data_IF_630255140461
#
_entry.id   IF_630255140461
#
_cell.length_a   1.000
_cell.length_b   1.000
_cell.length_c   1.000
_cell.angle_alpha   90.00
_cell.angle_beta   90.00
_cell.angle_gamma   90.00
#
_symmetry.space_group_name_H-M   'P 1'
#
loop_
_entity.id
_entity.type
_entity.pdbx_description
1 polymer ?
#
# COMPACT_ATOMS: atom_id res chain seq x y z
N UNK A 1 31.83 4.40 31.29
CA UNK A 1 30.80 3.74 31.23
C UNK A 1 30.20 4.93 29.43
N UNK A 2 30.12 6.02 29.81
CA UNK A 2 29.88 7.17 29.37
C UNK A 2 29.85 7.07 27.70
N UNK A 3 31.43 7.09 27.36
CA UNK A 3 32.28 6.84 25.84
C UNK A 3 31.78 5.28 25.65
N UNK A 4 31.48 4.32 26.36
CA UNK A 4 31.07 2.74 25.75
C UNK A 4 29.75 2.94 25.39
N UNK A 5 28.79 3.27 25.87
CA UNK A 5 27.35 3.73 26.03
C UNK A 5 26.91 4.75 24.54
N UNK A 6 27.93 6.16 24.61
CA UNK A 6 27.20 6.42 23.20
C UNK A 6 27.80 5.60 21.84
N UNK A 7 29.42 4.68 22.20
CA UNK A 7 29.64 4.20 21.52
C UNK A 7 28.63 3.40 20.46
N UNK A 8 28.04 2.32 21.82
CA UNK A 8 26.81 1.42 21.52
C UNK A 8 25.93 2.30 20.85
N UNK A 9 25.20 3.14 21.21
CA UNK A 9 24.11 3.85 20.35
C UNK A 9 24.59 4.19 18.95
N UNK A 10 25.52 4.73 18.77
CA UNK A 10 25.98 5.05 17.06
C UNK A 10 26.17 4.21 16.88
N UNK A 11 26.64 2.77 16.64
CA UNK A 11 26.97 1.57 16.37
C UNK A 11 25.47 1.12 15.90
N UNK A 12 24.50 0.85 16.73
CA UNK A 12 22.77 0.74 16.75
C UNK A 12 21.89 1.57 15.67
N UNK A 13 22.45 3.00 15.45
CA UNK A 13 21.91 3.81 14.76
C UNK A 13 22.47 3.71 13.06
N UNK A 14 23.32 2.96 13.46
CA UNK A 14 24.32 2.81 11.67
C UNK A 14 23.26 1.87 11.05
N UNK A 15 23.00 0.60 12.16
CA UNK A 15 22.54 -0.43 11.57
C UNK A 15 21.14 -0.61 10.96
N UNK A 16 20.34 0.67 11.54
CA UNK A 16 19.18 1.33 11.21
C UNK A 16 19.21 1.75 9.88
N UNK A 17 20.12 1.86 9.21
CA UNK A 17 19.79 2.21 7.65
C UNK A 17 19.60 1.18 6.79
N UNK A 18 18.44 1.07 6.27
CA UNK A 18 17.94 0.29 5.07
C UNK A 18 18.35 1.43 3.63
N UNK A 19 18.89 0.62 2.43
CA UNK A 19 18.63 0.44 0.98
C UNK A 19 17.29 0.36 0.58
N UNK A 20 16.42 1.40 0.25
CA UNK A 20 15.16 0.85 -0.76
C UNK A 20 15.64 0.87 -2.05
N UNK A 21 14.87 0.08 -3.03
CA UNK A 21 14.86 -0.47 -4.52
C UNK A 21 15.44 0.76 -5.64
N UNK A 22 15.11 2.19 -5.38
CA UNK A 22 15.85 3.19 -6.13
C UNK A 22 16.47 3.64 -5.69
N UNK A 23 17.50 3.08 -4.20
CA UNK A 23 18.74 3.68 -3.86
C UNK A 23 18.99 4.57 -2.85
N UNK A 24 17.24 4.58 -1.94
CA UNK A 24 17.23 6.16 -1.11
C UNK A 24 17.45 5.38 0.18
N UNK A 25 18.18 5.75 1.46
CA UNK A 25 18.68 5.59 2.42
C UNK A 25 17.15 5.71 2.78
N UNK A 26 17.15 4.49 4.21
CA UNK A 26 15.12 4.56 5.15
C UNK A 26 15.62 4.71 6.28
N UNK A 27 14.84 5.06 7.38
CA UNK A 27 15.05 4.58 8.58
C UNK A 27 14.26 3.47 9.04
N UNK A 28 15.25 2.17 9.34
CA UNK A 28 14.63 0.93 9.69
C UNK A 28 14.34 0.90 10.80
N UNK A 29 14.02 0.93 11.81
CA UNK A 29 14.00 1.01 13.34
C UNK A 29 13.23 -0.70 13.62
N UNK A 30 11.57 -0.68 12.53
CA UNK A 30 11.20 -1.76 11.99
C UNK A 30 11.42 -2.19 11.00
N UNK A 31 11.94 -3.73 11.40
CA UNK A 31 12.17 -4.16 10.51
C UNK A 31 11.07 -4.74 9.48
N UNK A 32 11.55 -5.10 7.80
CA UNK A 32 10.16 -5.75 7.34
C UNK A 32 9.58 -6.52 7.42
N UNK A 33 10.17 -7.43 8.39
CA UNK A 33 9.53 -9.18 9.05
C UNK A 33 8.64 -8.40 9.80
N UNK A 34 8.68 -7.85 10.53
CA UNK A 34 8.03 -6.93 11.84
C UNK A 34 6.78 -6.43 11.18
N UNK A 35 6.96 -5.63 10.21
CA UNK A 35 5.76 -4.99 9.44
C UNK A 35 4.56 -5.67 8.88
N UNK A 36 5.63 -6.59 8.25
CA UNK A 36 4.56 -7.91 7.41
C UNK A 36 3.90 -8.54 8.40
N UNK A 37 3.88 -8.65 9.44
CA UNK A 37 3.19 -9.91 10.51
C UNK A 37 2.27 -8.91 11.17
N UNK A 38 2.78 -7.82 11.46
CA UNK A 38 1.33 -6.31 12.10
C UNK A 38 0.44 -6.30 10.85
N UNK A 39 0.86 -5.44 9.68
CA UNK A 39 0.65 -5.68 8.74
C UNK A 39 -1.10 -7.07 8.23
N UNK A 40 -0.44 -8.31 8.63
CA UNK A 40 -1.22 -9.56 8.05
C UNK A 40 -2.31 -9.43 9.27
N UNK A 41 -1.96 -9.20 10.45
CA UNK A 41 -2.78 -9.15 10.97
C UNK A 41 -4.21 -8.40 11.71
N UNK A 42 -3.42 -6.76 11.29
CA UNK A 42 -4.53 -5.55 11.09
C UNK A 42 -5.07 -5.86 9.82
N UNK A 43 -4.88 -6.61 8.91
CA UNK A 43 -5.74 -6.67 7.28
C UNK A 43 -6.85 -7.80 7.56
N UNK A 44 -6.23 -9.05 8.38
CA UNK A 44 -7.23 -9.98 8.60
C UNK A 44 -8.54 -9.89 9.39
N UNK A 45 -8.12 -8.99 10.57
CA UNK A 45 -9.08 -8.55 11.30
C UNK A 45 -10.35 -7.56 10.68
N UNK A 46 -9.08 -6.78 10.14
CA UNK A 46 -10.37 -5.80 9.53
C UNK A 46 -11.02 -6.19 7.84
N UNK A 47 -10.65 -7.30 7.38
CA UNK A 47 -11.00 -8.05 6.26
C UNK A 47 -12.47 -8.60 7.00
N UNK A 48 -12.02 -9.23 8.24
CA UNK A 48 -13.13 -10.44 8.78
C UNK A 48 -14.18 -9.62 9.01
N UNK A 49 -14.10 -8.30 9.97
CA UNK A 49 -15.31 -7.16 10.19
C UNK A 49 -15.45 -6.82 8.97
N UNK A 50 -15.32 -6.53 7.70
CA UNK A 50 -16.18 -5.77 6.99
C UNK A 50 -16.92 -7.21 6.17
N UNK A 51 -16.60 -8.32 5.92
CA UNK A 51 -16.86 -9.59 5.68
C UNK A 51 -18.25 -9.99 6.52
N UNK A 52 -18.33 -9.70 8.12
CA UNK A 52 -19.43 -9.94 8.89
C UNK A 52 -20.30 -9.13 8.57
N UNK A 53 -19.85 -7.84 7.90
CA UNK A 53 -20.60 -6.75 7.91
C UNK A 53 -21.51 -6.21 6.68
N UNK A 54 -20.92 -7.52 5.75
CA UNK A 54 -21.34 -7.66 3.86
C UNK A 54 -20.99 -6.59 3.17
N UNK A 55 -19.68 -5.89 3.84
CA UNK A 55 -18.92 -5.15 2.93
C UNK A 55 -17.64 -5.29 2.12
N UNK A 56 -18.03 -6.55 1.75
CA UNK A 56 -16.45 -6.44 0.72
C UNK A 56 -17.63 -7.32 -0.45
N UNK A 57 -17.15 -6.62 -1.81
CA UNK A 57 -17.66 -6.74 -3.10
C UNK A 57 -17.95 -8.30 -3.50
N UNK A 58 -18.73 -8.82 -4.03
CA UNK A 58 -18.73 -10.41 -4.73
C UNK A 58 -19.03 -10.04 -5.89
N UNK A 59 -19.41 -9.03 -6.84
CA UNK A 59 -19.47 -8.82 -7.90
C UNK A 59 -18.34 -9.37 -9.36
N UNK A 60 -18.76 -10.90 -9.69
CA UNK A 60 -17.60 -11.54 -10.19
C UNK A 60 -16.60 -10.56 -11.56
N UNK A 61 -17.76 -9.53 -12.19
CA UNK A 61 -16.90 -8.83 -13.22
C UNK A 61 -15.98 -7.32 -12.56
N UNK A 62 -16.37 -7.22 -11.30
CA UNK A 62 -15.53 -6.31 -11.01
C UNK A 62 -14.15 -7.02 -10.37
N UNK A 63 -14.90 -8.26 -9.31
CA UNK A 63 -13.23 -8.56 -9.25
C UNK A 63 -12.33 -9.18 -10.39
N UNK A 64 -12.97 -9.96 -11.29
CA UNK A 64 -12.21 -10.42 -11.97
C UNK A 64 -11.36 -9.17 -13.03
N UNK A 65 -12.05 -8.03 -13.21
CA UNK A 65 -10.99 -6.69 -13.42
C UNK A 65 -9.75 -6.40 -12.49
N UNK A 66 -9.94 -6.46 -11.51
CA UNK A 66 -9.62 -6.19 -9.60
C UNK A 66 -8.32 -6.98 -10.39
N UNK A 67 -8.69 -8.29 -10.53
CA UNK A 67 -7.65 -9.53 -9.95
C UNK A 67 -6.36 -9.67 -11.63
N UNK A 68 -6.85 -9.05 -12.48
CA UNK A 68 -6.35 -9.33 -14.13
C UNK A 68 -5.35 -8.37 -13.67
N UNK A 69 -5.77 -6.86 -13.35
CA UNK A 69 -5.23 -5.98 -13.41
C UNK A 69 -4.03 -5.89 -12.17
N UNK A 70 -4.32 -6.29 -10.96
CA UNK A 70 -3.74 -6.43 -10.05
C UNK A 70 -2.53 -7.87 -9.95
N UNK A 71 -2.94 -8.67 -10.44
CA UNK A 71 -1.91 -9.82 -11.15
C UNK A 71 -0.91 -9.66 -11.57
N UNK A 72 -1.27 -8.89 -12.94
CA UNK A 72 -0.09 -8.80 -13.77
C UNK A 72 0.94 -7.84 -13.50
N UNK A 73 0.60 -6.68 -12.49
CA UNK A 73 1.16 -6.18 -11.40
C UNK A 73 2.36 -6.64 -10.30
N UNK A 74 1.53 -7.87 -9.87
CA UNK A 74 2.40 -8.55 -9.10
C UNK A 74 3.43 -9.51 -9.52
N UNK A 75 3.54 -10.02 -10.87
CA UNK A 75 4.60 -10.68 -11.51
C UNK A 75 5.34 -9.64 -11.61
N UNK A 76 5.59 -7.95 -12.22
CA UNK A 76 6.67 -7.57 -12.06
C UNK A 76 7.11 -7.15 -10.87
N UNK A 77 6.14 -6.87 -10.00
CA UNK A 77 6.68 -6.86 -8.49
C UNK A 77 7.85 -8.16 -8.44
N UNK A 78 7.37 -9.09 -8.34
CA UNK A 78 7.99 -10.25 -8.01
C UNK A 78 9.50 -10.30 -8.98
N UNK A 79 9.57 -9.79 -9.96
CA UNK A 79 10.55 -9.87 -11.18
C UNK A 79 11.42 -8.58 -10.77
N UNK A 80 11.03 -7.82 -10.48
CA UNK A 80 11.46 -6.27 -9.16
C UNK A 80 12.30 -6.99 -8.14
N UNK A 81 11.65 -7.76 -7.63
CA UNK A 81 11.97 -7.92 -5.92
C UNK A 81 11.49 -9.58 -5.17
N UNK A 82 12.39 -10.27 -6.14
CA UNK A 82 12.47 -11.74 -5.54
C UNK A 82 12.21 -12.41 -4.68
N UNK A 83 12.38 -11.80 -3.39
CA UNK A 83 11.79 -12.12 -2.38
C UNK A 83 10.79 -11.91 -1.99
N UNK A 84 9.63 -11.38 -2.66
CA UNK A 84 8.40 -10.83 -2.37
C UNK A 84 7.27 -12.20 -3.25
N UNK A 85 7.88 -12.88 -3.67
CA UNK A 85 7.79 -14.65 -4.30
C UNK A 85 6.86 -15.13 -2.86
N UNK A 86 7.81 -14.68 -1.73
CA UNK A 86 7.22 -15.25 -0.24
C UNK A 86 5.94 -14.47 0.25
N UNK A 87 5.52 -13.51 -0.46
CA UNK A 87 4.69 -12.67 -0.14
C UNK A 87 3.27 -13.05 0.09
N UNK A 88 2.23 -13.09 1.00
CA UNK A 88 0.81 -13.23 0.85
C UNK A 88 -0.01 -12.46 0.17
N UNK A 89 0.35 -12.37 -1.07
CA UNK A 89 -0.31 -11.81 -2.30
C UNK A 89 -1.80 -11.69 -2.32
N UNK A 90 -2.73 -10.12 -1.62
CA UNK A 90 -4.30 -10.79 -1.80
C UNK A 90 -4.78 -8.98 -2.18
N UNK A 91 -6.15 -9.33 -2.69
CA UNK A 91 -6.48 -7.94 -3.23
C UNK A 91 -7.96 -8.13 -2.67
N UNK A 92 -8.95 -7.55 -2.11
CA UNK A 92 -9.63 -6.94 -1.68
C UNK A 92 -10.95 -5.75 -2.12
N UNK A 93 -11.86 -5.86 -2.59
CA UNK A 93 -12.69 -4.46 -3.07
C UNK A 93 -13.73 -4.27 -1.87
N UNK A 94 -13.83 -3.11 -1.03
CA UNK A 94 -14.68 -2.74 -0.19
C UNK A 94 -15.64 -2.14 -0.90
N UNK A 95 -16.72 -2.67 -0.36
CA UNK A 95 -18.26 -1.25 -0.35
C UNK A 95 -18.62 -0.54 -0.01
N UNK A 96 -17.68 0.96 -0.22
CA UNK A 96 -17.70 1.80 0.17
C UNK A 96 -17.77 2.86 -0.77
N UNK A 97 -18.88 3.42 -1.84
CA UNK A 97 -19.19 3.88 -2.52
C UNK A 97 -18.56 5.63 -2.48
N UNK A 98 -18.66 5.95 -1.12
CA UNK A 98 -18.04 7.72 -0.53
C UNK A 98 -16.10 7.82 -0.58
N UNK A 99 -16.16 6.46 -0.21
CA UNK A 99 -14.35 6.84 0.20
C UNK A 99 -13.51 6.17 -1.39
N UNK A 100 -12.92 7.25 -1.80
CA UNK A 100 -11.68 6.94 -2.71
C UNK A 100 -10.50 6.80 -2.67
N UNK A 101 -10.51 5.61 -2.62
CA UNK A 101 -9.07 4.94 -1.93
C UNK A 101 -8.28 3.82 -2.17
N UNK A 102 -7.27 3.42 -2.04
CA UNK A 102 -6.94 2.07 -2.31
C UNK A 102 -5.89 2.12 -1.78
N UNK A 103 -5.36 1.14 -1.06
CA UNK A 103 -3.62 0.81 -0.21
C UNK A 103 -3.39 -0.60 -0.41
N UNK A 104 -2.04 -0.95 -0.14
CA UNK A 104 -1.11 -1.60 0.23
C UNK A 104 -0.10 -1.78 0.94
N UNK A 105 -0.50 -2.93 2.13
CA UNK A 105 0.28 -3.19 3.65
C UNK A 105 1.46 -4.26 3.01
N UNK A 106 2.42 -4.09 4.13
CA UNK A 106 3.24 -4.71 3.81
C UNK A 106 3.32 -6.00 4.04
N UNK A 107 4.05 -6.85 2.71
CA UNK A 107 3.25 -8.18 2.58
C UNK A 107 2.50 -8.51 1.52
N UNK A 108 2.10 -7.33 0.40
CA UNK A 108 0.82 -7.51 -0.29
C UNK A 108 -0.18 -7.58 -0.02
N UNK A 109 -0.85 -6.92 0.88
CA UNK A 109 -1.84 -7.28 1.28
C UNK A 109 -3.18 -5.93 0.75
N UNK A 110 -4.17 -6.01 -0.58
CA UNK A 110 -3.97 -4.90 -0.84
C UNK A 110 -5.85 -4.51 -0.27
N UNK A 111 -6.31 -3.20 -0.80
CA UNK A 111 -7.73 -3.14 -0.83
C UNK A 111 -7.71 -2.00 -2.20
N UNK A 112 -9.17 -1.70 -2.21
CA UNK A 112 -9.58 -0.57 -2.93
C UNK A 112 -11.01 -0.27 -3.13
N UNK A 113 -11.36 0.72 -2.78
CA UNK A 113 -12.80 0.89 -2.56
C UNK A 113 -13.47 0.86 -3.95
N UNK A 114 -15.01 0.57 -3.55
CA UNK A 114 -15.88 1.00 -4.93
C UNK A 114 -16.16 2.61 -5.29
N UNK A 115 -15.77 3.42 -4.19
CA UNK A 115 -15.52 5.11 -4.72
C UNK A 115 -14.79 5.37 -5.37
N UNK A 116 -13.34 4.56 -5.48
CA UNK A 116 -12.55 4.97 -6.21
C UNK A 116 -12.74 4.16 -7.79
N UNK A 117 -13.61 3.41 -7.94
CA UNK A 117 -14.16 2.71 -9.00
C UNK A 117 -15.11 3.57 -9.78
N UNK A 118 -16.20 4.16 -8.99
CA UNK A 118 -17.18 4.64 -9.36
C UNK A 118 -17.61 6.32 -9.71
N UNK A 119 -16.59 6.80 -8.76
CA UNK A 119 -16.17 8.30 -8.64
C UNK A 119 -15.21 8.97 -9.79
N UNK A 120 -14.02 8.32 -9.54
CA UNK A 120 -12.81 8.40 -10.80
C UNK A 120 -13.34 7.56 -12.23
N UNK A 121 -13.94 6.23 -12.13
CA UNK A 121 -14.50 5.87 -13.09
C UNK A 121 -12.42 5.34 -14.72
N UNK A 122 -11.97 4.97 -13.38
CA UNK A 122 -10.45 4.68 -13.99
C UNK A 122 -11.06 4.20 -15.23
N UNK A 123 -10.12 3.93 -16.11
CA UNK A 123 -9.72 2.65 -17.15
C UNK A 123 -9.16 1.91 -16.69
N UNK A 124 -8.70 0.56 -17.20
CA UNK A 124 -8.01 -0.80 -16.73
C UNK A 124 -6.28 0.29 -16.36
N UNK A 125 -5.92 0.85 -17.79
CA UNK A 125 -4.42 1.61 -17.35
C UNK A 125 -4.27 2.50 -16.36
N UNK A 126 -5.51 3.40 -16.27
CA UNK A 126 -5.60 4.26 -15.36
C UNK A 126 -5.58 3.27 -13.56
N UNK A 127 -6.17 2.46 -13.49
CA UNK A 127 -6.74 1.38 -12.64
C UNK A 127 -5.30 0.99 -12.40
N UNK A 128 -4.24 0.43 -13.05
CA UNK A 128 -3.03 -0.08 -13.18
C UNK A 128 -1.83 0.70 -12.34
N UNK A 129 -2.03 2.17 -12.68
CA UNK A 129 -1.52 3.18 -12.49
C UNK A 129 -1.35 3.35 -10.57
N UNK A 130 -2.88 3.02 -10.44
CA UNK A 130 -3.31 3.37 -8.83
C UNK A 130 -2.45 1.87 -8.43
N UNK A 131 -3.20 1.06 -8.34
CA UNK A 131 -2.10 -0.46 -7.88
C UNK A 131 -0.85 -0.67 -7.99
N UNK A 132 -0.08 -0.29 -9.22
CA UNK A 132 1.32 -0.27 -9.34
C UNK A 132 1.83 0.67 -8.19
N UNK A 133 1.15 1.92 -7.92
CA UNK A 133 1.48 2.86 -6.62
C UNK A 133 1.15 2.64 -5.61
N UNK A 134 0.41 1.67 -5.12
CA UNK A 134 0.44 1.10 -3.83
C UNK A 134 1.22 0.47 -3.94
N UNK A 135 1.16 -0.87 -4.82
CA UNK A 135 2.57 -1.81 -4.44
C UNK A 135 3.61 -1.49 -4.51
N UNK A 136 4.19 -0.67 -5.09
CA UNK A 136 5.27 0.63 -4.92
C UNK A 136 5.91 0.75 -3.21
N UNK A 137 4.50 1.12 -2.86
CA UNK A 137 5.18 1.37 -1.42
C UNK A 137 5.31 0.17 -0.59
N UNK A 138 4.56 -0.68 -0.83
CA UNK A 138 5.07 -1.93 0.17
C UNK A 138 6.54 -2.61 -0.40
N UNK A 139 6.90 -2.54 -1.75
CA UNK A 139 7.91 -3.25 -2.35
C UNK A 139 9.11 -2.31 -1.54
N UNK A 140 8.97 -1.14 -1.63
CA UNK A 140 9.90 0.17 -1.04
C UNK A 140 10.31 0.31 0.40
N UNK A 141 8.93 -0.44 1.13
CA UNK A 141 9.27 -0.86 2.75
C UNK A 141 8.60 0.67 3.06
N UNK A 142 7.84 1.18 2.54
CA UNK A 142 7.43 2.49 3.21
C UNK A 142 6.33 2.64 4.58
N UNK A 143 5.81 1.25 4.34
CA UNK A 143 5.14 1.03 5.63
C UNK A 143 6.11 1.10 6.66
N UNK A 144 7.36 0.39 6.82
CA UNK A 144 8.20 0.46 7.87
C UNK A 144 8.51 0.75 8.20
N UNK A 145 9.01 2.16 7.44
CA UNK A 145 9.77 3.62 7.36
C UNK A 145 9.14 4.49 8.01
N UNK A 146 7.41 4.70 7.77
CA UNK A 146 6.62 5.42 8.61
C UNK A 146 6.14 4.97 10.44
N UNK A 147 6.29 3.30 10.50
CA UNK A 147 5.99 3.11 11.61
C UNK A 147 7.34 3.16 12.56
N UNK A 148 8.76 3.17 11.93
CA UNK A 148 10.39 3.77 12.58
C UNK A 148 9.87 5.38 12.76
N UNK A 149 10.01 5.86 12.28
CA UNK A 149 9.36 7.23 12.01
C UNK A 149 8.31 7.35 13.29
N UNK A 150 7.51 6.78 13.07
CA UNK A 150 6.16 7.01 15.03
C UNK A 150 6.51 6.49 15.27
N UNK A 151 7.65 5.57 15.61
CA UNK A 151 7.93 4.93 17.11
C UNK A 151 9.12 5.94 17.45
N UNK A 152 10.05 6.63 16.51
CA UNK A 152 10.96 7.85 16.96
C UNK A 152 10.44 9.25 17.32
N UNK A 153 9.31 9.60 17.06
CA UNK A 153 8.68 10.62 17.37
C UNK A 153 7.90 10.81 18.34
N UNK A 154 7.69 9.19 18.79
CA UNK A 154 6.86 8.97 20.09
C UNK A 154 8.12 8.86 20.98
N UNK A 155 9.27 8.13 21.02
CA UNK A 155 10.38 8.27 21.95
C UNK A 155 10.92 9.43 22.31
N UNK A 156 10.87 10.50 21.15
CA UNK A 156 11.47 11.75 21.38
C UNK A 156 10.13 12.64 22.40
N UNK A 157 8.79 12.32 22.30
CA UNK A 157 8.13 12.82 22.58
C UNK A 157 7.97 12.45 24.52
N UNK A 158 8.06 11.10 24.38
CA UNK A 158 7.98 10.79 26.11
C UNK A 158 9.32 11.12 26.78
N UNK A 159 10.42 11.22 25.96
CA UNK A 159 11.49 11.87 27.25
C UNK A 159 12.02 10.67 27.56
N UNK A 160 12.54 9.64 26.94
CA UNK A 160 13.64 8.85 27.33
C UNK A 160 13.21 8.36 28.78
N UNK A 161 11.99 7.31 28.78
CA UNK A 161 11.82 6.87 30.09
C UNK A 161 10.68 4.97 29.67
N UNK A 162 11.81 4.74 28.39
CA UNK A 162 11.79 3.20 27.99
C UNK A 162 11.79 1.98 28.83
N UNK A 163 10.71 1.89 30.24
CA UNK A 163 10.43 0.63 30.79
C UNK A 163 9.26 0.07 29.48
N UNK A 164 9.86 -0.88 28.99
CA UNK A 164 8.90 -1.25 28.23
C UNK A 164 8.04 -2.79 28.45
N UNK A 165 6.93 -2.34 29.31
CA UNK A 165 5.88 -3.37 29.83
C UNK A 165 5.25 -4.22 27.98
N UNK A 166 5.84 -5.51 27.49
CA UNK A 166 5.85 -6.37 26.65
C UNK A 166 4.41 -5.98 26.22
N UNK A 167 3.23 -6.19 27.08
CA UNK A 167 1.96 -6.10 26.72
C UNK A 167 1.32 -4.34 26.16
N UNK A 168 1.91 -3.69 26.13
CA UNK A 168 1.77 -2.08 26.19
C UNK A 168 2.18 -1.68 24.55
N UNK A 169 3.49 -2.90 24.67
CA UNK A 169 4.16 -2.44 22.88
C UNK A 169 3.48 -3.38 22.15
N UNK A 170 3.00 -4.39 22.59
CA UNK A 170 2.33 -5.25 21.62
C UNK A 170 0.71 -4.65 21.18
N UNK A 171 0.00 -3.95 22.21
CA UNK A 171 -1.12 -3.45 21.73
C UNK A 171 -0.94 -2.25 21.24
N UNK A 172 0.47 -1.75 21.37
CA UNK A 172 1.14 -0.30 20.55
C UNK A 172 1.31 -0.23 18.51
N UNK A 173 1.79 -2.16 18.61
CA UNK A 173 2.30 -2.15 17.77
C UNK A 173 0.99 -2.61 16.48
N UNK A 174 -0.37 -3.13 17.13
CA UNK A 174 -1.54 -3.55 16.40
C UNK A 174 -2.00 -1.79 15.56
N UNK A 175 -2.02 -1.11 16.97
CA UNK A 175 -2.34 0.38 16.28
C UNK A 175 -1.45 0.89 15.50
N UNK A 176 0.11 0.99 15.16
CA UNK A 176 0.91 1.07 14.45
C UNK A 176 0.98 0.83 13.25
N UNK A 177 0.35 -0.12 12.62
CA UNK A 177 0.75 -0.58 11.51
C UNK A 177 -1.09 -0.15 10.83
N UNK A 178 -1.96 -0.26 11.15
CA UNK A 178 -3.55 0.76 11.14
C UNK A 178 -3.44 2.20 11.04
N UNK A 179 -2.03 3.06 11.71
CA UNK A 179 -1.51 4.25 11.76
C UNK A 179 -0.52 4.19 11.02
N UNK A 180 0.08 3.45 10.23
CA UNK A 180 0.91 4.23 9.34
C UNK A 180 0.09 3.78 7.93
N UNK A 181 -1.46 3.14 7.81
CA UNK A 181 -2.29 3.69 6.53
C UNK A 181 -2.73 4.85 6.59
N UNK A 182 -3.17 5.61 7.82
CA UNK A 182 -4.09 7.11 8.16
C UNK A 182 -3.24 8.38 8.08
N UNK A 183 -1.82 7.78 8.23
CA UNK A 183 -0.43 8.93 8.17
C UNK A 183 -0.33 9.09 6.75
N UNK A 184 0.10 10.57 6.28
CA UNK A 184 0.07 10.94 4.99
C UNK A 184 1.52 10.36 4.84
N UNK A 185 2.11 9.77 3.00
CA UNK A 185 3.54 9.61 3.06
C UNK A 185 4.11 10.61 2.67
N UNK A 186 5.58 10.70 2.80
CA UNK A 186 6.26 11.53 2.76
C UNK A 186 6.63 12.11 1.24
N UNK A 187 6.68 13.28 0.97
CA UNK A 187 6.70 13.56 -0.70
C UNK A 187 8.26 12.60 -1.14
N UNK A 188 8.92 12.07 -0.39
CA UNK A 188 9.87 11.41 -1.50
C UNK A 188 9.63 10.04 -1.66
N UNK A 189 8.80 9.33 -0.62
CA UNK A 189 7.95 7.93 -0.92
C UNK A 189 7.21 8.04 -1.84
N UNK A 190 6.44 9.55 -1.92
CA UNK A 190 5.15 9.44 -2.99
C UNK A 190 6.29 9.15 -4.36
N UNK A 191 7.39 10.38 -4.82
CA UNK A 191 7.97 10.49 -5.51
C UNK A 191 8.81 9.47 -6.18
N UNK A 192 9.01 8.28 -4.79
CA UNK A 192 9.58 6.84 -5.20
C UNK A 192 8.45 5.77 -5.96
N UNK A 193 7.02 5.57 -4.76
CA UNK A 193 5.93 5.37 -5.42
C UNK A 193 5.85 5.49 -6.52
N UNK A 194 5.50 6.54 -7.47
CA UNK A 194 5.63 7.29 -8.32
C UNK A 194 6.48 6.59 -9.59
N UNK A 195 7.39 6.61 -9.15
CA UNK A 195 8.86 6.18 -10.16
C UNK A 195 8.61 4.38 -10.27
N UNK A 196 8.62 3.72 -9.54
CA UNK A 196 8.64 2.25 -9.59
C UNK A 196 6.71 1.94 -9.85
N UNK A 197 5.89 2.57 -9.41
CA UNK A 197 4.51 2.22 -9.84
C UNK A 197 4.53 2.02 -11.54
N UNK A 198 4.75 3.05 -11.86
CA UNK A 198 4.32 3.72 -13.62
C UNK A 198 5.61 2.64 -14.50
N UNK A 199 6.15 2.41 -13.40
CA UNK A 199 7.15 1.17 -14.58
C UNK A 199 6.98 -0.36 -14.67
N UNK A 200 5.85 -0.53 -13.25
CA UNK A 200 5.34 -1.71 -12.91
C UNK A 200 4.23 -1.75 -14.03
N UNK A 201 3.58 -0.47 -14.06
CA UNK A 201 2.19 -0.78 -14.66
C UNK A 201 2.93 -1.32 -16.54
N UNK A 202 3.68 -0.38 -16.80
CA UNK A 202 4.01 -0.29 -18.41
C UNK A 202 4.65 -1.88 -18.27
N UNK A 203 5.68 -2.28 -17.36
CA UNK A 203 5.64 -3.57 -17.84
C UNK A 203 5.09 -5.02 -18.07
N UNK A 204 3.58 -4.49 -17.28
CA UNK A 204 2.50 -5.34 -17.04
C UNK A 204 1.72 -5.08 -18.15
N UNK A 205 1.80 -4.35 -19.18
CA UNK A 205 0.80 -3.83 -20.29
C UNK A 205 0.16 -3.17 -20.24
N UNK A 206 0.30 -2.17 -19.28
CA UNK A 206 -0.64 -0.87 -19.44
C UNK A 206 -0.16 0.35 -19.77
N UNK A 207 -0.37 1.21 -20.36
CA UNK A 207 -0.05 2.34 -20.80
C UNK A 207 0.44 3.88 -19.56
N UNK A 208 1.80 4.15 -19.65
CA UNK A 208 2.07 4.89 -18.68
C UNK A 208 1.44 5.95 -18.69
N UNK A 209 0.87 6.49 -19.73
CA UNK A 209 0.32 7.81 -20.14
C UNK A 209 -0.89 8.05 -19.36
N UNK A 210 -1.49 6.69 -18.83
CA UNK A 210 -2.50 6.53 -17.92
C UNK A 210 -1.65 7.31 -16.56
N UNK A 211 -0.97 7.71 -16.12
CA UNK A 211 -0.66 8.07 -15.32
C UNK A 211 -0.82 9.18 -14.73
N UNK A 212 -0.70 10.65 -16.25
CA UNK A 212 -0.81 11.97 -15.90
C UNK A 212 -2.48 11.96 -15.78
N UNK A 213 -3.05 11.39 -16.87
CA UNK A 213 -4.86 11.20 -16.63
C UNK A 213 -5.62 10.96 -15.55
N UNK A 214 -4.86 10.06 -14.89
CA UNK A 214 -5.56 9.35 -13.44
C UNK A 214 -5.56 10.97 -12.03
N UNK A 215 -4.75 11.31 -12.33
CA UNK A 215 -4.58 12.68 -11.43
C UNK A 215 -4.56 13.58 -11.63
N UNK A 216 -5.29 13.82 -12.86
CA UNK A 216 -6.06 15.22 -13.47
C UNK A 216 -7.40 14.38 -12.72
N UNK A 217 -7.97 13.28 -13.31
CA UNK A 217 -9.21 12.88 -12.78
C UNK A 217 -9.35 12.92 -11.08
N UNK A 218 -8.63 12.40 -10.32
CA UNK A 218 -8.83 12.64 -8.89
C UNK A 218 -8.73 14.07 -8.39
N UNK A 219 -7.93 15.04 -9.12
CA UNK A 219 -7.68 16.37 -9.13
C UNK A 219 -9.41 17.18 -8.94
N UNK A 220 -10.02 16.53 -9.70
CA UNK A 220 -11.34 17.02 -9.81
C UNK A 220 -12.05 16.44 -9.16
N UNK A 221 -12.20 14.92 -8.88
CA UNK A 221 -13.37 14.09 -8.06
C UNK A 221 -13.69 15.07 -7.00
N UNK A 222 -12.35 15.71 -6.14
CA UNK A 222 -12.90 16.76 -4.65
C UNK A 222 -14.12 17.63 -4.62
N UNK A 223 -15.26 17.30 -4.69
CA UNK A 223 -16.74 18.25 -4.82
C UNK A 223 -16.74 18.33 -3.32
N UNK A 224 -15.99 18.48 -2.34
CA UNK A 224 -15.89 19.00 -0.70
C UNK A 224 -14.89 19.15 -0.31
N UNK A 225 -13.68 18.60 -0.39
CA UNK A 225 -12.29 18.73 -0.09
C UNK A 225 -11.24 17.20 -1.42
N UNK A 226 -10.14 17.28 -0.83
CA UNK A 226 -9.44 16.39 -1.57
C UNK A 226 -9.69 15.24 -1.39
N UNK A 227 -9.69 14.18 -2.10
CA UNK A 227 -10.36 12.68 -2.46
C UNK A 227 -9.38 12.17 -0.89
N UNK A 228 -9.78 11.35 0.00
CA UNK A 228 -8.82 10.63 0.99
C UNK A 228 -7.46 10.39 -0.08
N UNK A 229 -7.50 9.86 -0.98
CA UNK A 229 -6.17 8.82 -1.47
C UNK A 229 -5.42 10.30 -2.10
N UNK A 230 -5.81 11.66 -2.06
CA UNK A 230 -4.70 12.63 -1.93
C UNK A 230 -4.54 13.04 -1.12
N UNK A 231 -5.15 12.60 0.54
CA UNK A 231 -4.89 13.33 1.72
C UNK A 231 -3.33 12.59 1.93
N UNK A 232 -3.55 11.07 1.72
CA UNK A 232 -2.62 9.74 2.33
C UNK A 232 -1.36 9.81 1.49
N UNK A 233 -1.26 10.25 -0.15
CA UNK A 233 -0.25 10.53 -0.87
C UNK A 233 -0.56 11.98 -1.03
N UNK A 234 0.26 12.82 -0.44
CA UNK A 234 0.55 14.47 -0.93
C UNK A 234 1.15 14.46 -2.09
N UNK A 235 0.74 15.19 -3.10
CA UNK A 235 1.44 15.41 -4.43
C UNK A 235 2.88 16.06 -4.12
N UNK A 236 4.10 15.78 -4.59
CA UNK A 236 4.74 16.51 -4.96
C UNK A 236 4.94 17.43 -5.82
N UNK A 237 5.13 18.75 -5.83
CA UNK A 237 5.06 20.35 -6.35
C UNK A 237 5.02 20.09 -8.22
N UNK A 238 5.85 19.19 -8.21
CA UNK A 238 6.49 19.27 -9.62
C UNK A 238 6.10 17.44 -10.14
N UNK A 239 4.81 16.81 -9.77
CA UNK A 239 4.78 15.37 -9.78
C UNK A 239 4.11 15.35 -11.28
N UNK A 240 3.05 16.12 -12.09
CA UNK A 240 2.89 15.86 -13.32
C UNK A 240 3.79 16.11 -14.20
N UNK A 241 5.08 17.18 -14.01
CA UNK A 241 6.34 17.15 -14.70
C UNK A 241 7.11 16.20 -14.54
N UNK A 242 7.23 15.16 -13.62
CA UNK A 242 8.03 14.18 -12.95
C UNK A 242 7.14 13.08 -13.95
N UNK A 243 6.33 12.83 -13.87
CA UNK A 243 5.43 11.89 -14.41
C UNK A 243 5.19 11.90 -16.09
N UNK A 244 5.43 12.93 -16.70
CA UNK A 244 5.54 12.83 -17.82
C UNK A 244 6.74 12.52 -18.57
N UNK A 245 8.08 13.20 -17.83
CA UNK A 245 9.15 12.46 -17.82
C UNK A 245 9.42 11.17 -17.79
N UNK A 246 9.18 10.59 -16.96
CA UNK A 246 8.83 9.08 -16.52
C UNK A 246 8.25 8.32 -17.80
N UNK A 247 7.22 8.85 -18.14
CA UNK A 247 6.54 8.44 -19.35
C UNK A 247 7.14 8.20 -20.15
N UNK A 248 8.13 8.60 -21.18
CA UNK A 248 8.90 9.14 -21.94
C UNK A 248 10.15 7.56 -21.58
N UNK A 249 10.20 7.36 -20.70
CA UNK A 249 11.15 6.37 -20.51
C UNK A 249 10.57 4.67 -20.48
N UNK A 250 9.44 4.92 -19.98
CA UNK A 250 8.40 3.84 -19.76
C UNK A 250 7.66 2.95 -21.13
N UNK A 251 7.50 4.48 -22.20
CA UNK A 251 6.90 3.25 -23.35
C UNK A 251 7.70 2.15 -24.19
N UNK A 252 9.18 2.52 -23.92
CA UNK A 252 9.42 1.31 -24.55
C UNK A 252 9.19 -0.21 -24.11
N UNK A 253 9.05 -0.41 -22.96
CA UNK A 253 8.35 -1.41 -21.78
C UNK A 253 7.20 -1.71 -21.68
N UNK A 254 6.18 -0.95 -22.16
CA UNK A 254 5.02 -1.11 -22.38
C UNK A 254 4.45 -1.50 -24.10
N UNK A 255 5.29 -1.02 -25.18
CA UNK A 255 5.15 -1.48 -26.73
C UNK A 255 6.35 -2.70 -26.60
N UNK A 256 6.50 -3.17 -25.91
CA UNK A 256 7.19 -4.27 -25.98
C UNK A 256 6.36 -5.43 -25.96
N UNK A 257 6.65 -6.07 -27.38
CA UNK A 257 5.91 -7.57 -27.61
C UNK A 257 5.99 -8.44 -26.68
N UNK A 258 4.74 -9.17 -26.71
CA UNK A 258 4.85 -10.28 -25.55
C UNK A 258 3.50 -10.95 -24.84
N UNK A 259 3.82 -12.51 -23.77
CA UNK A 259 2.89 -12.55 -23.10
C UNK A 259 2.88 -11.48 -21.84
N UNK A 260 1.78 -11.57 -21.40
CA UNK A 260 1.33 -10.39 -20.04
C UNK A 260 0.83 -11.86 -19.06
N UNK A 261 1.84 -12.25 -17.96
CA UNK A 261 1.68 -12.90 -16.99
C UNK A 261 0.96 -12.82 -15.83
N UNK A 262 0.29 -13.53 -15.36
CA UNK A 262 -0.90 -13.20 -14.56
C UNK A 262 -0.61 -13.86 -12.77
N UNK A 263 -0.04 -13.19 -11.91
CA UNK A 263 0.09 -13.89 -10.48
C UNK A 263 -1.68 -14.18 -10.09
N UNK A 264 -1.65 -15.34 -9.88
CA UNK A 264 -3.19 -16.07 -9.41
C UNK A 264 -3.66 -15.88 -7.83
N UNK A 265 -4.05 -15.03 -7.66
CA UNK A 265 -4.78 -14.32 -6.67
C UNK A 265 -5.54 -15.32 -5.95
N UNK A 266 -5.60 -16.27 -4.89
CA UNK A 266 -6.46 -16.63 -3.59
C UNK A 266 -7.52 -15.75 -3.47
N UNK A 267 -8.48 -16.11 -3.32
CA UNK A 267 -9.67 -15.52 -2.60
C UNK A 267 -10.14 -16.55 -1.14
N UNK A 268 -9.72 -16.12 -0.66
CA UNK A 268 -10.52 -16.61 0.78
C UNK A 268 -12.10 -17.20 0.55
N UNK A 269 -12.53 -18.41 0.58
CA UNK A 269 -14.18 -18.74 0.08
C UNK A 269 -14.69 -17.47 0.91
N UNK A 270 -15.48 -17.48 0.42
CA UNK A 270 -16.64 -16.55 1.19
C UNK A 270 -17.23 -17.07 2.40
N UNK A 271 -17.17 -16.98 3.45
CA UNK A 271 -17.79 -17.32 4.69
C UNK A 271 -19.68 -17.15 4.36
N UNK A 272 -19.84 -18.29 4.22
CA UNK A 272 -21.38 -18.55 4.21
C UNK A 272 -21.89 -17.52 5.34
N UNK A 273 -23.11 -16.50 4.56
CA UNK A 273 -23.74 -15.25 5.49
C UNK A 273 -24.47 -16.16 6.45
N UNK A 274 -23.37 -15.36 7.62
CA UNK A 274 -24.66 -16.13 8.71
C UNK A 274 -26.42 -15.98 8.85
N UNK A 275 -26.96 -17.15 8.40
CA UNK A 275 -28.31 -16.69 8.53
C UNK A 275 -28.69 -16.58 10.11
N UNK A 276 -28.84 -14.93 10.11
CA UNK A 276 -29.44 -14.22 11.47
C UNK A 276 -30.75 -14.67 11.56
N UNK A 277 -30.72 -15.80 12.52
CA UNK A 277 -32.12 -16.79 12.91
C UNK A 277 -33.38 -15.38 13.71
N UNK A 278 -33.96 -15.70 12.59
CA UNK A 278 -34.84 -14.61 13.14
C UNK A 278 -35.24 -15.28 14.46
N UNK A 279 -36.23 -14.59 15.64
CA UNK A 279 -36.56 -14.85 16.62
C UNK A 279 -37.79 -15.60 16.63
N UNK A 280 -38.29 -17.00 16.97
CA UNK A 280 -39.14 -17.47 17.04
C UNK A 280 -39.94 -16.81 17.80
N UNK A 281 -40.89 -16.25 17.12
CA UNK A 281 -42.58 -15.32 18.00
C UNK A 281 -43.03 -17.06 19.01
N UNK A 282 -42.93 -16.67 20.20
CA UNK A 282 -44.25 -17.84 21.01
C UNK A 282 -45.04 -16.72 21.43
#
# INVERSE_FOLDING_TARGET
MYRLTLAILLVTLVSACATSPTGRKQLMLVSEQSAISQSKQAYVQTMGKLSSEGKLVTDPKILKRVDTITGRLIVQAIIMRPTTSQWEWSVQVIDDPKEVNAWCMAGGRMALYTGLLQKIDPTDDELAQVMGHEISHALANHTAERMSNAMLSQGLALGVGIAADSAAVMAGAQGAAMLALTLPNSRTSETEADRIGIELAAKAGYDPRAAATLWQKMAKAGGGGPPQFLSTHPAPGNRQATLAALEAQMMPYYEQPGPRPMYQLARAPAQPAVKKNAPALQ
#
